data_IF_959268536905
#
_entry.id   IF_959268536905
#
_cell.length_a   1.000
_cell.length_b   1.000
_cell.length_c   1.000
_cell.angle_alpha   90.00
_cell.angle_beta   90.00
_cell.angle_gamma   90.00
#
_symmetry.space_group_name_H-M   'P 1'
#
loop_
_entity.id
_entity.type
_entity.pdbx_description
1 polymer ?
#
# COMPACT_ATOMS: atom_id res chain seq x y z
N UNK A 1 18.38 6.02 33.20
CA UNK A 1 17.95 4.88 32.19
C UNK A 1 17.64 5.63 31.33
N UNK A 2 17.98 5.20 30.04
CA UNK A 2 17.58 5.82 28.50
C UNK A 2 15.73 5.52 28.87
N UNK A 3 14.82 5.90 28.73
CA UNK A 3 13.31 6.59 28.13
C UNK A 3 12.82 5.93 27.52
N UNK A 4 12.41 4.66 27.28
CA UNK A 4 12.57 3.84 26.15
C UNK A 4 10.65 4.04 25.85
N UNK A 5 10.37 4.55 24.83
CA UNK A 5 9.50 5.01 24.14
C UNK A 5 8.03 3.48 23.87
N UNK A 6 7.00 3.54 25.04
CA UNK A 6 5.75 2.72 24.05
C UNK A 6 4.77 2.94 23.32
N UNK A 7 4.38 2.60 21.90
CA UNK A 7 3.12 3.11 21.45
C UNK A 7 2.61 1.52 21.59
N UNK A 8 1.33 2.11 21.82
CA UNK A 8 -0.23 0.91 21.76
C UNK A 8 -0.53 1.22 20.64
N UNK A 9 -0.60 0.44 19.21
CA UNK A 9 -1.42 0.48 18.17
C UNK A 9 -2.44 -0.43 18.31
N UNK A 10 -3.77 0.39 17.96
CA UNK A 10 -5.43 -0.11 17.85
C UNK A 10 -6.06 0.20 16.92
N UNK A 11 -6.35 -0.86 16.19
CA UNK A 11 -6.80 -0.68 15.01
C UNK A 11 -8.30 -1.15 15.32
N UNK A 12 -9.11 0.07 14.89
CA UNK A 12 -10.58 -0.11 15.58
C UNK A 12 -11.78 -0.54 14.53
N UNK A 13 -12.52 -1.47 14.44
CA UNK A 13 -13.39 -1.97 13.19
C UNK A 13 -14.74 -1.90 14.02
N UNK A 14 -15.53 -0.37 14.56
CA UNK A 14 -16.74 0.34 14.21
C UNK A 14 -17.59 -0.14 15.72
N UNK A 15 -16.74 -0.94 16.79
CA UNK A 15 -17.80 -1.46 17.61
C UNK A 15 -16.87 -0.95 19.39
N UNK A 16 -17.50 0.08 19.47
CA UNK A 16 -16.97 1.00 21.02
C UNK A 16 -16.72 0.04 22.20
N UNK A 17 -17.36 -0.77 22.17
CA UNK A 17 -17.13 -2.18 23.86
C UNK A 17 -15.88 -2.78 23.39
N UNK A 18 -15.75 -3.08 22.38
CA UNK A 18 -14.15 -3.72 22.01
C UNK A 18 -13.25 -2.88 22.12
N UNK A 19 -13.08 -1.46 21.85
CA UNK A 19 -11.87 -0.98 21.83
C UNK A 19 -11.49 -0.68 23.37
N UNK A 20 -12.71 -0.52 24.59
CA UNK A 20 -11.86 0.08 25.85
C UNK A 20 -11.59 -1.35 26.58
N UNK A 21 -11.78 -2.08 25.86
CA UNK A 21 -11.54 -3.70 27.02
C UNK A 21 -10.11 -3.93 26.49
N UNK A 22 -10.06 -3.58 24.54
CA UNK A 22 -8.81 -3.99 24.35
C UNK A 22 -7.89 -2.64 24.92
N UNK A 23 -7.93 -1.42 24.90
CA UNK A 23 -7.13 -0.57 25.71
C UNK A 23 -6.87 -0.84 27.13
N UNK A 24 -7.81 -1.53 28.01
CA UNK A 24 -7.61 -1.80 29.47
C UNK A 24 -6.46 -3.06 29.43
N UNK A 25 -6.62 -4.42 28.49
CA UNK A 25 -5.89 -5.30 28.00
C UNK A 25 -4.26 -4.77 27.83
N UNK A 26 -4.10 -4.04 27.22
CA UNK A 26 -2.84 -3.28 26.65
C UNK A 26 -2.53 -2.54 27.87
N UNK A 27 -3.19 -1.85 28.58
CA UNK A 27 -2.71 -0.97 29.95
C UNK A 27 -2.12 -1.72 30.88
N UNK A 28 -2.80 -3.10 31.51
CA UNK A 28 -2.63 -4.54 32.29
C UNK A 28 -1.02 -5.12 31.62
N UNK A 29 -1.15 -5.16 30.39
CA UNK A 29 0.20 -5.59 29.79
C UNK A 29 1.92 -4.74 30.15
N UNK A 30 1.27 -3.44 29.15
CA UNK A 30 2.45 -2.32 29.80
C UNK A 30 3.02 -2.54 31.08
N UNK A 31 2.20 -2.35 31.78
CA UNK A 31 2.17 -2.14 33.68
C UNK A 31 3.01 -3.62 34.38
N UNK A 32 2.28 -5.21 33.60
CA UNK A 32 3.15 -6.10 33.69
C UNK A 32 4.22 -5.95 33.77
N UNK A 33 4.89 -5.62 32.81
CA UNK A 33 6.29 -5.51 31.94
C UNK A 33 6.82 -4.44 31.93
N UNK A 34 6.36 -3.58 33.09
CA UNK A 34 7.02 -2.17 33.52
C UNK A 34 7.62 -1.78 31.73
N UNK A 35 6.86 -1.17 31.04
CA UNK A 35 6.84 -0.38 29.59
C UNK A 35 6.35 1.04 30.03
N UNK A 36 6.40 1.59 31.03
CA UNK A 36 5.95 2.79 31.23
C UNK A 36 5.03 3.75 30.94
N UNK A 37 4.87 4.99 30.26
CA UNK A 37 3.60 5.77 29.54
C UNK A 37 3.93 5.12 28.22
N UNK A 38 2.67 4.64 28.25
CA UNK A 38 1.43 4.51 26.80
C UNK A 38 1.54 5.24 25.76
N UNK A 39 1.59 5.63 25.10
CA UNK A 39 1.02 6.33 23.81
C UNK A 39 0.59 6.09 22.92
N UNK A 40 -0.75 6.35 22.67
CA UNK A 40 -1.99 5.71 21.74
C UNK A 40 -1.64 6.00 20.45
N UNK A 41 -2.12 5.30 19.52
CA UNK A 41 -2.66 5.11 18.17
C UNK A 41 -3.59 4.38 17.51
N UNK A 42 -4.43 5.34 17.27
CA UNK A 42 -5.93 4.78 16.97
C UNK A 42 -5.94 5.26 15.39
N UNK A 43 -6.40 3.78 15.43
CA UNK A 43 -6.79 3.81 13.50
C UNK A 43 -8.10 3.54 12.53
N UNK A 44 -9.32 4.00 12.65
CA UNK A 44 -9.90 3.45 11.65
C UNK A 44 -10.16 3.23 10.34
N UNK A 45 -9.57 1.87 10.12
CA UNK A 45 -8.97 1.46 8.56
C UNK A 45 -9.35 0.16 8.32
N UNK A 46 -9.64 0.13 7.24
CA UNK A 46 -10.10 -0.91 6.57
C UNK A 46 -9.30 -1.72 6.71
N UNK A 47 -8.97 -3.50 7.16
CA UNK A 47 -8.27 -4.79 6.79
C UNK A 47 -7.77 -4.76 5.38
N UNK A 48 -8.27 -3.75 4.61
CA UNK A 48 -8.04 -4.07 2.65
C UNK A 48 -6.69 -3.60 2.57
N UNK A 49 -6.82 -2.30 3.15
CA UNK A 49 -5.51 -1.41 3.63
C UNK A 49 -4.50 -2.16 3.29
N UNK A 50 -2.95 -1.96 2.75
CA UNK A 50 -1.86 -2.41 3.25
C UNK A 50 -1.22 -1.72 4.55
N UNK A 51 -0.76 -2.02 5.03
CA UNK A 51 -0.13 -1.78 6.56
C UNK A 51 0.98 -0.38 6.17
N UNK A 52 1.33 -0.75 5.03
CA UNK A 52 2.41 0.63 5.11
C UNK A 52 1.68 2.00 4.57
N UNK A 53 0.58 1.98 4.07
CA UNK A 53 -0.44 3.16 4.20
C UNK A 53 -1.16 3.55 5.44
N UNK A 54 -1.14 2.66 6.36
CA UNK A 54 -1.54 3.06 8.05
C UNK A 54 -0.42 3.23 8.64
N UNK A 55 -1.47 3.83 9.77
CA UNK A 55 -0.64 4.76 11.03
C UNK A 55 0.33 3.49 11.79
N UNK A 56 0.21 2.04 11.85
CA UNK A 56 1.03 1.26 12.44
C UNK A 56 2.46 1.57 11.56
N UNK A 57 2.91 2.24 10.34
CA UNK A 57 3.73 2.45 9.44
C UNK A 57 4.93 3.45 10.11
N UNK A 58 3.87 4.42 10.27
CA UNK A 58 4.21 5.85 10.93
C UNK A 58 4.95 5.43 12.68
N UNK A 59 3.90 4.54 13.19
CA UNK A 59 4.56 4.06 14.63
C UNK A 59 5.87 3.31 14.62
N UNK A 60 6.23 2.48 13.22
CA UNK A 60 7.41 1.86 13.01
C UNK A 60 8.68 2.59 12.81
N UNK A 61 8.26 3.72 12.15
CA UNK A 61 9.19 4.95 11.68
C UNK A 61 9.33 5.58 13.01
N UNK A 62 8.96 6.02 14.02
CA UNK A 62 9.04 6.70 15.36
C UNK A 62 9.38 5.73 16.27
N UNK A 63 9.75 4.53 16.38
CA UNK A 63 10.32 3.98 17.61
C UNK A 63 12.01 3.54 16.97
N UNK A 64 12.51 3.92 18.14
CA UNK A 64 13.69 3.18 17.82
C UNK A 64 14.31 2.22 18.57
N UNK A 65 15.71 1.59 18.56
CA UNK A 65 16.10 0.79 19.31
C UNK A 65 16.08 0.46 20.63
N UNK A 66 15.25 -0.47 21.31
CA UNK A 66 14.77 -0.70 22.62
C UNK A 66 13.54 -0.25 23.24
N UNK A 67 12.38 0.37 22.19
CA UNK A 67 11.18 1.10 22.43
C UNK A 67 10.35 -0.35 22.00
N UNK A 68 9.23 0.35 22.45
CA UNK A 68 8.03 -1.00 22.37
C UNK A 68 6.88 -0.69 21.74
N UNK A 69 6.40 -1.70 20.85
CA UNK A 69 5.40 -1.38 20.24
C UNK A 69 3.86 -2.56 20.83
N UNK A 70 3.14 -2.10 20.73
CA UNK A 70 2.17 -3.01 21.83
C UNK A 70 1.01 -2.76 21.25
N UNK A 71 0.46 -4.06 20.91
CA UNK A 71 -0.91 -4.55 19.81
C UNK A 71 -1.83 -5.11 20.59
N UNK A 72 -3.39 -5.27 20.49
CA UNK A 72 -4.67 -6.13 21.10
C UNK A 72 -4.08 -7.89 20.44
N UNK A 73 -3.65 -7.44 19.47
CA UNK A 73 -3.66 -9.31 18.54
C UNK A 73 -2.50 -8.82 17.44
N UNK A 74 -1.78 -9.94 17.16
CA UNK A 74 -0.95 -9.67 15.54
C UNK A 74 -1.77 -9.40 14.66
N UNK A 75 -2.75 -9.90 14.19
CA UNK A 75 -3.46 -9.89 13.32
C UNK A 75 -4.12 -8.40 13.15
N UNK A 76 -3.44 -7.44 14.00
CA UNK A 76 -3.96 -5.55 13.82
C UNK A 76 -3.16 -5.24 13.05
N UNK A 77 -1.78 -5.97 13.13
CA UNK A 77 -0.51 -5.35 12.58
C UNK A 77 -0.60 -5.15 11.28
N UNK A 78 -1.45 -6.43 9.81
CA UNK A 78 -1.49 -6.43 8.89
C UNK A 78 -2.76 -7.04 8.02
N UNK A 79 -2.77 -7.08 7.09
CA UNK A 79 -4.03 -7.63 6.45
C UNK A 79 -4.02 -8.96 6.08
N UNK A 80 -2.55 -9.76 6.15
CA UNK A 80 -2.36 -11.23 6.00
C UNK A 80 -1.23 -11.57 7.00
N UNK A 81 -0.96 -12.91 6.92
CA UNK A 81 0.00 -13.29 8.01
C UNK A 81 1.71 -12.31 7.33
N UNK A 82 1.35 -12.62 5.98
CA UNK A 82 2.78 -11.67 5.09
C UNK A 82 3.18 -10.83 6.00
N UNK A 83 1.65 -9.64 5.72
CA UNK A 83 1.85 -8.63 6.14
C UNK A 83 2.32 -8.47 7.63
N UNK A 84 2.05 -9.38 8.77
CA UNK A 84 2.32 -9.03 10.27
C UNK A 84 4.23 -9.78 10.05
N UNK A 85 4.18 -10.99 9.43
CA UNK A 85 5.74 -11.39 9.40
C UNK A 85 6.94 -10.24 8.77
N UNK A 86 6.34 -9.29 7.90
CA UNK A 86 7.62 -8.30 7.20
C UNK A 86 7.36 -7.43 8.51
N UNK A 87 6.20 -6.87 9.04
CA UNK A 87 6.62 -5.75 10.62
C UNK A 87 7.53 -6.61 11.44
N UNK A 88 6.98 -7.82 11.55
CA UNK A 88 8.06 -8.33 12.80
C UNK A 88 9.03 -8.32 12.18
N UNK A 89 9.75 -8.74 11.23
CA UNK A 89 10.83 -8.45 10.38
C UNK A 89 11.49 -7.14 10.88
N UNK A 90 10.96 -6.11 10.23
CA UNK A 90 11.36 -4.54 10.19
C UNK A 90 11.32 -4.25 11.65
N UNK A 91 10.70 -4.70 12.27
CA UNK A 91 11.28 -5.15 13.89
C UNK A 91 12.12 -5.61 14.69
N UNK A 92 12.50 -6.18 14.20
CA UNK A 92 13.34 -6.90 14.89
C UNK A 92 14.88 -6.58 14.48
N UNK A 93 14.65 -6.28 12.90
CA UNK A 93 16.19 -5.70 12.71
C UNK A 93 16.16 -4.09 13.07
N UNK A 94 15.51 -3.30 13.43
CA UNK A 94 15.28 -1.91 14.49
C UNK A 94 15.83 -2.29 15.51
N UNK A 95 15.32 -3.53 16.46
CA UNK A 95 15.87 -3.76 17.77
C UNK A 95 14.31 -3.13 18.59
N UNK A 96 13.48 -3.35 17.90
CA UNK A 96 12.04 -2.45 18.56
C UNK A 96 11.36 -3.94 19.13
N UNK A 97 11.16 -3.91 19.94
CA UNK A 97 10.15 -4.86 21.11
C UNK A 97 8.69 -4.65 20.62
N UNK A 98 8.28 -6.58 20.21
CA UNK A 98 6.59 -6.12 20.26
C UNK A 98 5.95 -6.86 20.69
N UNK A 99 4.69 -6.24 21.66
CA UNK A 99 3.98 -7.10 22.60
C UNK A 99 2.65 -7.19 21.93
N UNK A 100 2.29 -8.41 21.48
CA UNK A 100 0.58 -8.70 21.65
C UNK A 100 0.03 -9.49 23.01
N UNK A 101 -1.10 -8.81 23.27
CA UNK A 101 -1.97 -9.39 24.13
C UNK A 101 -2.18 -10.85 23.72
N UNK A 102 -3.27 -10.83 22.99
CA UNK A 102 -3.83 -12.07 22.79
C UNK A 102 -3.18 -12.81 22.21
N UNK A 103 -2.79 -14.24 23.03
CA UNK A 103 -2.00 -15.07 22.70
C UNK A 103 -0.72 -15.57 23.35
N UNK A 104 -0.53 -13.63 24.40
CA UNK A 104 0.64 -13.78 25.13
C UNK A 104 2.31 -13.64 24.33
N UNK A 105 1.65 -13.05 22.82
CA UNK A 105 3.31 -13.21 22.41
C UNK A 105 3.92 -12.04 22.44
N UNK A 106 5.12 -12.39 22.35
CA UNK A 106 6.23 -11.25 22.20
C UNK A 106 7.39 -11.09 21.17
N UNK A 107 8.08 -9.82 20.86
CA UNK A 107 9.39 -9.99 20.36
C UNK A 107 10.01 -9.28 21.07
N UNK A 108 11.19 -9.68 21.98
CA UNK A 108 11.63 -8.98 23.01
C UNK A 108 13.65 -9.34 22.65
N UNK A 109 13.65 -9.51 21.44
CA UNK A 109 15.41 -9.63 21.27
C UNK A 109 15.80 -10.95 21.81
N UNK A 110 15.27 -11.77 22.80
CA UNK A 110 15.28 -13.13 22.78
C UNK A 110 15.98 -14.30 21.66
N UNK A 111 16.74 -14.80 22.00
CA UNK A 111 17.18 -15.89 20.99
C UNK A 111 15.61 -16.70 19.92
N UNK A 112 14.73 -17.29 21.05
CA UNK A 112 13.74 -17.38 20.73
C UNK A 112 12.92 -16.86 20.17
N UNK A 113 12.49 -15.62 20.06
CA UNK A 113 11.61 -14.42 19.96
C UNK A 113 12.33 -14.17 17.99
N UNK A 114 13.64 -13.99 18.23
CA UNK A 114 14.48 -13.53 17.13
C UNK A 114 14.60 -15.00 16.10
N UNK A 115 14.80 -16.35 16.17
CA UNK A 115 14.15 -17.58 15.61
C UNK A 115 12.92 -17.47 15.40
N UNK A 116 11.55 -17.21 15.33
CA UNK A 116 10.35 -17.45 15.63
C UNK A 116 10.45 -16.26 14.37
N UNK A 117 10.83 -15.17 14.50
CA UNK A 117 10.67 -13.57 13.58
C UNK A 117 11.12 -13.76 12.54
N UNK A 118 12.94 -14.56 12.20
CA UNK A 118 12.97 -15.34 11.10
C UNK A 118 12.51 -16.07 10.38
N UNK A 119 11.91 -17.46 10.74
CA UNK A 119 11.22 -18.50 10.31
C UNK A 119 10.02 -18.10 10.00
N UNK A 120 9.40 -16.66 10.39
CA UNK A 120 8.37 -16.12 9.90
C UNK A 120 8.63 -15.28 8.61
N UNK A 121 9.58 -14.79 8.92
CA UNK A 121 10.75 -13.88 7.67
C UNK A 121 10.52 -14.98 6.08
N UNK A 122 11.12 -16.15 6.32
CA UNK A 122 11.36 -16.75 5.09
C UNK A 122 9.90 -17.35 5.08
N UNK A 123 8.64 -18.02 5.84
CA UNK A 123 7.46 -18.27 4.97
C UNK A 123 7.01 -17.34 4.69
N UNK A 124 6.85 -15.93 4.89
CA UNK A 124 7.10 -14.76 4.38
C UNK A 124 7.13 -14.76 2.75
N UNK A 125 8.29 -14.52 2.69
CA UNK A 125 9.38 -14.59 0.91
C UNK A 125 8.78 -15.88 0.57
N UNK A 126 8.86 -16.76 0.44
CA UNK A 126 8.25 -18.33 0.32
C UNK A 126 6.99 -17.87 0.01
N UNK A 127 6.05 -17.66 0.58
CA UNK A 127 4.56 -17.69 0.31
C UNK A 127 4.47 -16.29 -0.92
N UNK A 128 5.03 -14.86 -0.56
CA UNK A 128 5.42 -13.94 -2.04
C UNK A 128 5.72 -14.52 -3.61
N UNK A 129 6.76 -15.69 -3.23
CA UNK A 129 7.41 -16.13 -4.31
C UNK A 129 6.25 -16.92 -5.07
N UNK A 130 5.73 -18.24 -4.33
CA UNK A 130 4.20 -19.12 -4.87
C UNK A 130 3.06 -18.21 -5.23
N UNK A 131 2.74 -17.03 -4.16
CA UNK A 131 1.66 -16.63 -5.19
C UNK A 131 2.32 -16.08 -6.71
N UNK A 132 4.17 -15.66 -6.88
CA UNK A 132 3.84 -15.02 -7.56
C UNK A 132 4.58 -15.94 -8.69
N UNK A 133 4.58 -17.38 -8.35
CA UNK A 133 4.87 -18.55 -9.24
C UNK A 133 3.60 -18.96 -9.97
N UNK A 134 2.39 -19.07 -9.14
CA UNK A 134 1.21 -19.73 -9.46
C UNK A 134 0.59 -18.67 -10.64
N UNK A 135 0.37 -17.77 -9.99
CA UNK A 135 -0.25 -16.42 -11.08
C UNK A 135 0.80 -16.59 -12.52
N UNK A 136 1.81 -16.20 -12.60
CA UNK A 136 2.51 -16.46 -13.83
C UNK A 136 2.17 -17.96 -14.65
N UNK A 137 1.74 -18.68 -13.53
CA UNK A 137 2.25 -20.07 -14.32
C UNK A 137 0.52 -20.01 -15.32
N UNK A 138 -0.72 -19.53 -14.02
CA UNK A 138 -2.14 -18.92 -14.49
C UNK A 138 -2.22 -18.26 -16.03
N UNK A 139 -1.40 -17.01 -15.94
CA UNK A 139 -1.44 -16.66 -17.14
C UNK A 139 -0.72 -17.41 -18.38
N UNK A 140 0.15 -17.70 -17.85
CA UNK A 140 1.09 -18.88 -19.13
C UNK A 140 -0.03 -19.93 -19.64
N UNK A 141 -0.55 -20.78 -18.74
CA UNK A 141 -1.76 -21.20 -19.31
C UNK A 141 -2.75 -20.71 -19.83
N UNK A 142 -3.19 -19.97 -19.73
CA UNK A 142 -4.18 -18.43 -21.01
C UNK A 142 -4.11 -18.04 -21.79
N UNK A 143 -2.57 -17.78 -21.70
CA UNK A 143 -2.09 -17.32 -23.50
C UNK A 143 -1.91 -18.23 -24.11
N UNK A 144 -1.46 -19.42 -23.45
CA UNK A 144 -0.95 -20.94 -24.19
C UNK A 144 -2.65 -21.49 -24.94
N UNK A 145 -3.85 -21.21 -24.48
CA UNK A 145 -4.82 -21.69 -24.72
C UNK A 145 -5.98 -20.36 -25.18
N UNK A 146 -5.14 -19.30 -25.62
CA UNK A 146 -5.25 -18.88 -27.02
C UNK A 146 -6.16 -17.14 -26.46
N UNK A 147 -5.75 -16.90 -24.83
CA UNK A 147 -6.48 -16.10 -24.02
C UNK A 147 -5.78 -14.81 -24.62
N UNK A 148 -6.32 -13.76 -24.97
CA UNK A 148 -5.28 -12.48 -25.05
C UNK A 148 -5.72 -11.77 -23.56
N UNK A 149 -4.45 -11.96 -23.12
CA UNK A 149 -4.01 -11.00 -21.63
C UNK A 149 -3.93 -9.44 -21.78
N UNK A 150 -3.94 -9.24 -20.69
CA UNK A 150 -3.57 -7.50 -20.95
C UNK A 150 -5.24 -6.73 -20.94
N UNK A 151 -4.95 -5.74 -20.59
CA UNK A 151 -6.39 -4.75 -21.39
C UNK A 151 -6.65 -4.85 -22.70
N UNK A 152 -8.11 -4.92 -22.45
CA UNK A 152 -9.10 -5.17 -23.68
C UNK A 152 -8.47 -4.24 -24.79
N UNK A 153 -8.49 -4.40 -26.17
CA UNK A 153 -8.26 -3.26 -26.94
C UNK A 153 -10.06 -2.76 -26.57
N UNK A 154 -10.00 -1.27 -26.58
CA UNK A 154 -10.80 -0.17 -26.27
C UNK A 154 -12.03 -0.65 -27.57
N UNK A 155 -13.41 -0.30 -27.45
CA UNK A 155 -14.22 -0.61 -27.93
C UNK A 155 -14.34 0.19 -29.57
N UNK A 156 -13.06 0.85 -29.78
CA UNK A 156 -12.21 1.29 -31.32
C UNK A 156 -12.46 2.56 -31.06
N UNK A 157 -13.58 3.38 -30.03
CA UNK A 157 -14.24 4.87 -30.26
C UNK A 157 -13.22 5.80 -29.52
N UNK A 158 -12.91 6.61 -29.27
CA UNK A 158 -12.59 7.53 -28.11
C UNK A 158 -13.03 8.26 -27.86
N UNK A 159 -12.81 8.64 -26.52
CA UNK A 159 -13.93 9.88 -26.21
C UNK A 159 -13.54 11.22 -27.02
N UNK A 160 -12.43 11.48 -27.86
CA UNK A 160 -12.06 12.14 -28.50
C UNK A 160 -12.73 12.62 -30.17
N UNK A 161 -13.57 11.17 -30.04
CA UNK A 161 -14.16 10.76 -32.08
C UNK A 161 -15.13 12.17 -32.00
N UNK A 162 -16.41 12.47 -30.90
CA UNK A 162 -17.36 13.03 -30.53
C UNK A 162 -16.92 14.52 -30.99
N UNK A 163 -15.77 14.69 -30.91
CA UNK A 163 -15.15 16.36 -30.74
C UNK A 163 -13.62 16.82 -31.72
N UNK A 164 -14.23 15.71 -32.89
CA UNK A 164 -12.82 15.92 -33.56
C UNK A 164 -13.35 16.99 -34.35
N UNK A 165 -14.63 17.94 -35.15
CA UNK A 165 -14.55 18.76 -35.76
C UNK A 165 -13.76 20.10 -34.76
N UNK A 166 -14.40 19.63 -33.96
CA UNK A 166 -13.51 21.02 -33.04
C UNK A 166 -12.23 20.83 -32.28
N UNK A 167 -12.04 19.50 -32.31
CA UNK A 167 -10.07 19.44 -32.35
C UNK A 167 -9.66 19.45 -33.78
N UNK A 168 -10.41 19.56 -34.81
CA UNK A 168 -9.59 19.71 -36.06
C UNK A 168 -9.84 21.22 -36.15
N UNK A 169 -10.35 22.28 -35.75
CA UNK A 169 -10.62 23.81 -35.58
C UNK A 169 -9.76 24.23 -34.94
N UNK A 170 -9.46 23.80 -33.55
CA UNK A 170 -8.16 24.24 -32.63
C UNK A 170 -6.90 23.81 -33.70
N UNK A 171 -6.14 22.61 -34.19
CA UNK A 171 -5.21 22.55 -34.81
C UNK A 171 -4.87 23.27 -36.36
N UNK A 172 -5.85 24.08 -36.99
CA UNK A 172 -6.01 24.55 -37.48
C UNK A 172 -5.73 26.52 -37.47
N UNK A 173 -5.93 26.60 -36.15
CA UNK A 173 -5.83 27.89 -35.64
C UNK A 173 -4.34 27.94 -34.87
N UNK A 174 -3.95 26.81 -34.89
CA UNK A 174 -2.48 26.77 -34.36
C UNK A 174 -2.02 26.68 -32.62
N UNK A 175 -3.84 25.78 -32.37
CA UNK A 175 -3.16 25.57 -30.66
C UNK A 175 -2.52 24.27 -30.66
N UNK A 176 -1.75 24.65 -29.23
CA UNK A 176 -0.97 23.25 -29.06
C UNK A 176 -1.64 22.23 -29.05
N UNK A 177 -0.96 21.28 -29.08
CA UNK A 177 -1.42 19.54 -28.48
C UNK A 177 -2.28 19.87 -26.62
N UNK A 178 -0.72 20.13 -26.22
CA UNK A 178 -0.74 20.42 -24.60
C UNK A 178 -2.01 21.13 -23.73
N UNK A 179 -2.69 22.65 -25.23
CA UNK A 179 -3.99 23.10 -24.81
C UNK A 179 -4.96 22.32 -25.30
N UNK A 180 -4.76 21.92 -26.44
CA UNK A 180 -5.96 20.78 -26.97
C UNK A 180 -6.81 19.76 -25.62
N UNK A 181 -5.20 19.02 -25.19
CA UNK A 181 -5.31 17.86 -24.78
C UNK A 181 -6.11 17.99 -23.23
N UNK A 182 -5.49 19.48 -22.45
CA UNK A 182 -6.02 19.85 -21.52
C UNK A 182 -7.75 20.10 -21.86
N UNK A 183 -8.18 21.03 -23.14
CA UNK A 183 -9.16 21.52 -23.21
C UNK A 183 -10.35 19.86 -22.61
N UNK A 184 -9.74 18.81 -23.68
CA UNK A 184 -11.01 17.37 -23.69
C UNK A 184 -10.38 16.62 -22.95
N UNK A 185 -9.77 16.84 -21.25
CA UNK A 185 -9.46 16.24 -20.56
C UNK A 185 -8.41 15.17 -20.59
N UNK A 186 -7.72 14.79 -21.62
CA UNK A 186 -7.08 13.92 -21.91
C UNK A 186 -5.83 14.27 -21.78
N UNK A 187 -4.40 13.23 -21.58
CA UNK A 187 -3.41 13.68 -21.77
C UNK A 187 -2.63 13.62 -23.39
N UNK A 188 -1.61 14.26 -23.90
CA UNK A 188 -1.27 14.50 -24.97
C UNK A 188 -0.50 13.78 -25.91
N UNK A 189 0.05 12.43 -25.07
CA UNK A 189 0.02 11.58 -25.90
C UNK A 189 -0.78 10.47 -25.88
N UNK A 190 -1.78 10.62 -25.73
CA UNK A 190 -3.52 10.16 -26.00
C UNK A 190 -3.76 10.85 -27.26
N UNK A 191 -3.89 12.30 -26.99
CA UNK A 191 -4.67 12.89 -28.38
C UNK A 191 -3.54 12.80 -29.06
N UNK A 192 -2.03 12.88 -29.06
CA UNK A 192 -1.33 12.87 -30.11
C UNK A 192 -1.35 11.36 -31.24
N UNK A 193 -1.67 9.79 -30.44
CA UNK A 193 -2.08 8.73 -30.75
C UNK A 193 -3.16 8.87 -31.70
N UNK A 194 -4.00 9.49 -31.10
CA UNK A 194 -5.53 9.87 -31.59
C UNK A 194 -5.58 10.46 -33.10
N UNK A 195 -5.02 11.55 -33.16
CA UNK A 195 -4.60 12.30 -33.97
C UNK A 195 -3.70 11.53 -35.25
N UNK A 196 -2.68 10.52 -34.76
CA UNK A 196 -1.77 9.75 -35.69
C UNK A 196 -2.97 8.39 -36.13
N UNK A 197 -3.79 8.08 -35.48
CA UNK A 197 -4.63 7.15 -36.34
C UNK A 197 -5.96 7.77 -37.15
N UNK A 198 -5.65 9.24 -36.88
CA UNK A 198 -6.97 9.98 -37.87
C UNK A 198 -5.99 10.55 -39.06
N UNK A 199 -4.49 10.62 -38.85
CA UNK A 199 -4.25 11.33 -40.49
C UNK A 199 -4.08 12.97 -40.08
N UNK A 200 -4.31 13.13 -38.71
CA UNK A 200 -4.26 14.89 -38.20
C UNK A 200 -2.95 15.67 -38.25
N UNK A 201 -2.31 16.87 -38.53
CA UNK A 201 -1.48 17.46 -38.65
C UNK A 201 -1.25 18.48 -38.34
N UNK A 202 -1.13 19.30 -36.64
CA UNK A 202 -0.85 20.37 -36.71
C UNK A 202 -0.14 21.40 -38.15
N UNK A 203 -1.13 22.66 -38.28
CA UNK A 203 -0.44 23.61 -39.35
C UNK A 203 0.75 24.59 -38.38
N UNK A 204 2.03 24.23 -38.41
CA UNK A 204 3.07 25.03 -37.94
C UNK A 204 2.44 26.68 -38.56
N UNK A 205 2.44 26.91 -37.38
CA UNK A 205 2.35 28.91 -37.67
C UNK A 205 3.70 29.46 -38.05
N UNK A 206 2.97 29.97 -39.46
CA UNK A 206 4.58 31.00 -39.77
C UNK A 206 4.80 31.69 -38.76
N UNK A 207 5.61 31.72 -38.80
CA UNK A 207 6.82 32.96 -38.16
C UNK A 207 6.91 34.01 -38.89
N UNK A 208 6.49 35.16 -39.28
CA UNK A 208 6.12 36.13 -39.90
C UNK A 208 6.57 37.31 -38.94
N UNK A 209 8.45 37.26 -39.38
CA UNK A 209 9.72 38.27 -38.86
C UNK A 209 9.32 39.56 -39.03
#
# INVERSE_FOLDING_TARGET
MKDTKTIAYLRVSTTDQDVEKNKGDILHLANEKGLGKVKWIEEQASGRISWRKREVAQALEELQSGDNLVVSELSRLGRSMLECMEILSIASQKKINIYAVKGNWQLDQSIQSKILAMAFAMAAEIERDLISQRTKEALAAKKRAGMKLGRPKGSGTSKLDKHRPEIEALLETGSTQRYIASRFDTTESNLSRWMQKHGLKRKKQSTKV
#
